data_IF_663273463940
#
_entry.id   IF_663273463940
#
_cell.length_a   1.000
_cell.length_b   1.000
_cell.length_c   1.000
_cell.angle_alpha   90.00
_cell.angle_beta   90.00
_cell.angle_gamma   90.00
#
_symmetry.space_group_name_H-M   'P 1'
#
loop_
_entity.id
_entity.type
_entity.pdbx_description
1 polymer ?
#
# COMPACT_ATOMS: atom_id res chain seq x y z
N UNK A 1 47.67 30.70 17.59
CA UNK A 1 46.11 31.06 17.33
C UNK A 1 45.53 30.38 15.92
N UNK A 2 45.95 29.68 15.14
CA UNK A 2 45.63 29.13 13.96
C UNK A 2 45.01 27.91 14.04
N UNK A 3 45.35 26.78 15.12
CA UNK A 3 44.58 25.38 14.98
C UNK A 3 43.11 25.23 15.20
N UNK A 4 42.45 26.42 15.43
CA UNK A 4 40.85 26.49 15.84
C UNK A 4 40.35 26.74 14.41
N UNK A 5 40.63 27.96 13.83
CA UNK A 5 39.92 28.06 12.37
C UNK A 5 40.06 27.00 11.33
N UNK A 6 41.38 26.76 11.12
CA UNK A 6 42.24 25.66 10.52
C UNK A 6 41.04 24.42 11.21
N UNK A 7 40.74 23.69 12.08
CA UNK A 7 39.58 23.10 12.14
C UNK A 7 38.73 22.70 11.66
N UNK A 8 37.36 24.10 12.09
CA UNK A 8 36.72 24.75 11.52
C UNK A 8 36.76 24.67 9.84
N UNK A 9 37.42 25.33 9.37
CA UNK A 9 37.87 25.41 7.71
C UNK A 9 37.54 23.87 7.12
N UNK A 10 38.29 22.74 7.90
CA UNK A 10 38.09 20.95 7.35
C UNK A 10 37.12 20.70 7.60
N UNK A 11 35.94 20.94 8.51
CA UNK A 11 34.33 20.52 8.44
C UNK A 11 34.05 20.91 7.18
N UNK A 12 34.21 22.56 6.58
CA UNK A 12 33.43 22.27 5.05
C UNK A 12 34.26 21.78 3.81
N UNK A 13 35.36 22.10 4.42
CA UNK A 13 36.38 21.49 3.08
C UNK A 13 35.98 19.83 2.51
N UNK A 14 35.23 19.12 3.23
CA UNK A 14 34.90 17.49 2.76
C UNK A 14 33.50 18.00 2.28
N UNK A 15 32.45 19.16 1.98
CA UNK A 15 31.09 19.10 1.48
C UNK A 15 31.25 19.13 0.24
N UNK A 16 30.89 18.27 -0.45
CA UNK A 16 30.70 18.14 -2.15
C UNK A 16 29.04 18.75 -2.07
N UNK A 17 28.93 19.49 -3.27
CA UNK A 17 27.62 19.98 -3.54
C UNK A 17 27.23 18.86 -5.05
N UNK A 18 26.14 18.87 -4.56
CA UNK A 18 25.57 17.52 -5.64
C UNK A 18 24.63 18.32 -7.14
N UNK A 19 23.04 19.04 -6.10
CA UNK A 19 22.46 19.68 -6.29
C UNK A 19 21.48 20.69 -5.77
N UNK A 20 20.35 20.90 -6.23
CA UNK A 20 19.37 22.21 -6.29
C UNK A 20 18.16 21.40 -6.76
N UNK A 21 16.88 21.15 -5.81
CA UNK A 21 15.83 20.98 -6.47
C UNK A 21 14.74 22.06 -6.74
N UNK A 22 14.05 21.74 -7.13
CA UNK A 22 12.83 22.83 -7.36
C UNK A 22 12.32 23.79 -6.76
N UNK A 23 12.59 23.23 -5.30
CA UNK A 23 12.01 24.25 -3.94
C UNK A 23 13.12 24.88 -4.08
N UNK A 24 14.27 24.88 -4.18
CA UNK A 24 15.60 25.39 -4.03
C UNK A 24 16.14 24.62 -3.03
N UNK A 25 16.43 23.65 -2.47
CA UNK A 25 16.87 23.12 -1.54
C UNK A 25 18.20 22.60 -1.87
N UNK A 26 19.20 22.91 -0.79
CA UNK A 26 20.58 21.98 -1.50
C UNK A 26 20.66 20.76 -1.18
N UNK A 27 21.78 20.29 -1.80
CA UNK A 27 21.95 18.35 -1.10
C UNK A 27 23.78 18.67 -1.28
N UNK A 28 24.01 17.93 -0.76
CA UNK A 28 25.54 17.72 -0.10
C UNK A 28 25.57 16.34 -0.07
N UNK A 29 26.88 15.81 -0.13
CA UNK A 29 27.53 14.76 -0.16
C UNK A 29 28.85 14.95 0.55
N UNK A 30 29.49 14.18 2.09
CA UNK A 30 31.00 14.19 2.31
C UNK A 30 30.83 12.77 2.49
N UNK A 31 31.74 12.38 1.77
CA UNK A 31 33.32 10.99 1.80
C UNK A 31 34.19 11.26 3.36
N UNK A 32 33.82 10.35 4.07
CA UNK A 32 34.55 10.36 5.34
C UNK A 32 35.41 9.27 4.87
N UNK A 33 36.76 9.31 5.36
CA UNK A 33 37.88 8.33 5.37
C UNK A 33 38.13 7.46 6.49
N UNK A 34 36.67 7.21 7.11
CA UNK A 34 37.06 6.57 8.99
C UNK A 34 35.50 5.34 8.26
N UNK A 35 34.47 6.57 7.69
CA UNK A 35 33.03 5.47 7.68
C UNK A 35 33.06 5.19 6.37
N UNK A 36 32.74 4.27 5.60
CA UNK A 36 33.12 3.42 4.25
C UNK A 36 31.68 4.13 3.93
N UNK A 37 30.58 4.59 4.40
CA UNK A 37 29.44 5.22 3.66
C UNK A 37 29.38 6.66 3.71
N UNK A 38 29.09 6.92 2.64
CA UNK A 38 28.72 8.51 2.26
C UNK A 38 27.74 9.03 3.18
N UNK A 39 28.19 9.97 3.96
CA UNK A 39 27.03 10.82 4.58
C UNK A 39 26.51 12.03 3.40
N UNK A 40 25.30 12.02 3.45
CA UNK A 40 24.12 12.50 2.50
C UNK A 40 23.36 13.70 3.32
N UNK A 41 22.97 14.71 3.12
CA UNK A 41 22.30 16.05 3.55
C UNK A 41 21.66 16.83 2.89
N UNK A 42 20.79 17.46 3.60
CA UNK A 42 20.38 18.83 2.71
C UNK A 42 20.08 19.98 3.43
N UNK A 43 20.63 21.44 3.15
CA UNK A 43 20.33 22.51 3.45
C UNK A 43 18.93 22.71 2.57
N UNK A 44 17.93 23.13 3.66
CA UNK A 44 16.87 24.13 3.04
C UNK A 44 16.56 25.37 3.00
N UNK A 45 15.97 25.64 1.74
CA UNK A 45 16.17 27.14 1.60
C UNK A 45 14.96 28.51 2.49
N UNK A 46 14.30 27.34 3.10
CA UNK A 46 13.37 28.20 3.55
C UNK A 46 12.88 27.13 5.20
N UNK A 47 11.73 26.50 5.30
CA UNK A 47 11.29 26.04 6.12
C UNK A 47 11.79 24.83 6.44
N UNK A 48 11.75 23.67 7.64
CA UNK A 48 12.67 22.93 7.27
C UNK A 48 11.63 21.59 7.44
N UNK A 49 10.96 22.23 6.60
CA UNK A 49 9.94 20.48 6.05
C UNK A 49 10.16 19.41 5.54
N UNK A 50 10.68 18.37 6.21
CA UNK A 50 11.11 17.05 5.24
C UNK A 50 10.03 16.50 4.52
N UNK A 51 8.65 16.96 4.62
CA UNK A 51 7.81 16.73 3.53
C UNK A 51 7.87 17.58 2.38
N UNK A 52 8.33 18.30 2.30
CA UNK A 52 8.74 19.34 1.04
C UNK A 52 9.73 18.53 0.14
N UNK A 53 10.45 17.45 0.29
CA UNK A 53 11.53 16.83 -0.65
C UNK A 53 11.43 15.90 -1.49
N UNK A 54 11.49 16.09 -2.56
CA UNK A 54 11.01 15.26 -3.50
C UNK A 54 11.42 13.76 -3.31
N UNK A 55 10.48 12.72 -3.99
CA UNK A 55 11.06 11.82 -4.02
C UNK A 55 12.14 11.16 -4.03
N UNK A 56 12.36 11.58 -5.27
CA UNK A 56 13.84 10.91 -5.66
C UNK A 56 15.13 11.61 -5.04
N UNK A 57 15.05 12.99 -4.45
CA UNK A 57 16.28 13.10 -3.72
C UNK A 57 15.94 12.30 -1.82
N UNK A 58 14.86 11.78 -1.46
CA UNK A 58 14.69 11.28 -0.68
C UNK A 58 15.33 10.06 -0.62
N UNK A 59 14.89 9.30 -1.86
CA UNK A 59 15.68 8.07 -1.93
C UNK A 59 17.17 7.80 -2.49
N UNK A 60 17.57 9.30 -2.47
CA UNK A 60 19.51 9.10 -2.83
C UNK A 60 19.69 9.54 -1.15
N UNK A 61 18.82 10.39 -0.51
CA UNK A 61 18.95 10.85 1.11
C UNK A 61 18.96 9.59 1.81
N UNK A 62 18.74 8.73 1.63
CA UNK A 62 18.36 7.41 2.12
C UNK A 62 19.62 6.15 2.06
N UNK A 63 20.50 6.43 0.67
CA UNK A 63 20.88 5.58 0.36
C UNK A 63 20.89 4.55 -0.22
N UNK A 64 19.22 4.38 -1.03
CA UNK A 64 18.61 3.68 -1.86
C UNK A 64 19.20 3.89 -3.49
N UNK A 65 19.37 5.15 -3.72
CA UNK A 65 20.33 4.96 -4.81
C UNK A 65 21.33 5.58 -5.00
N UNK A 66 22.33 5.19 -5.76
CA UNK A 66 23.64 5.41 -5.49
C UNK A 66 24.11 7.27 -6.01
N UNK A 67 23.21 6.85 -7.69
CA UNK A 67 23.49 8.57 -8.52
C UNK A 67 22.51 9.68 -8.08
N UNK A 68 22.67 10.60 -8.10
CA UNK A 68 21.85 11.72 -7.77
C UNK A 68 20.79 11.69 -8.39
N UNK A 69 19.68 12.54 -7.88
CA UNK A 69 18.50 12.22 -9.63
C UNK A 69 18.98 13.48 -10.57
N UNK A 70 18.55 13.52 -11.52
CA UNK A 70 19.40 14.37 -13.01
C UNK A 70 17.83 15.51 -12.75
N UNK A 71 17.80 16.58 -13.52
CA UNK A 71 16.93 17.65 -13.55
C UNK A 71 15.50 17.14 -14.51
N UNK A 72 15.93 16.31 -15.52
CA UNK A 72 15.64 15.71 -16.49
C UNK A 72 14.71 14.66 -16.24
N UNK A 73 15.12 13.84 -15.63
CA UNK A 73 14.03 12.59 -14.64
C UNK A 73 13.48 13.00 -13.61
N UNK A 74 13.63 14.27 -12.96
CA UNK A 74 12.39 14.77 -12.36
C UNK A 74 11.50 15.23 -13.18
N UNK A 75 11.72 15.70 -14.34
CA UNK A 75 10.62 16.78 -15.25
C UNK A 75 9.64 15.32 -15.88
N UNK A 76 10.23 13.97 -16.17
CA UNK A 76 9.65 13.17 -16.88
C UNK A 76 8.64 13.02 -15.73
N UNK A 77 9.25 12.35 -14.22
CA UNK A 77 8.05 11.55 -12.98
C UNK A 77 7.29 12.74 -12.37
N UNK A 78 7.39 14.25 -12.69
CA UNK A 78 6.14 15.18 -12.70
C UNK A 78 5.18 14.97 -13.60
N UNK A 79 5.57 14.83 -15.23
CA UNK A 79 4.87 14.53 -15.92
C UNK A 79 4.22 13.58 -16.12
N UNK A 80 4.84 12.06 -15.61
CA UNK A 80 3.84 11.32 -15.48
C UNK A 80 2.93 11.08 -14.18
N UNK A 81 3.48 12.07 -13.24
CA UNK A 81 2.08 12.41 -11.65
C UNK A 81 1.18 13.00 -12.49
N UNK A 82 1.49 13.73 -12.91
CA UNK A 82 0.64 15.32 -13.92
C UNK A 82 -0.48 14.36 -14.98
N UNK A 83 0.25 12.88 -15.65
CA UNK A 83 -0.70 12.41 -16.35
C UNK A 83 -1.72 11.07 -15.68
N UNK A 84 -1.15 10.70 -14.22
CA UNK A 84 -1.85 10.16 -13.45
C UNK A 84 -2.79 10.85 -13.04
N UNK A 85 -2.42 12.30 -12.30
CA UNK A 85 -3.75 12.90 -12.16
C UNK A 85 -4.77 13.24 -12.92
N UNK A 86 -4.59 13.60 -14.00
CA UNK A 86 -5.54 13.71 -14.97
C UNK A 86 -6.79 12.68 -15.38
N UNK A 87 -5.77 11.26 -15.78
CA UNK A 87 -6.70 9.75 -15.52
C UNK A 87 -7.44 10.18 -14.41
N UNK A 88 -7.23 9.74 -13.06
CA UNK A 88 -7.68 9.88 -11.53
C UNK A 88 -9.43 10.78 -12.03
N UNK A 89 -9.33 11.73 -12.15
CA UNK A 89 -10.03 12.39 -12.17
C UNK A 89 -10.82 12.36 -13.18
N UNK A 90 -10.49 11.86 -14.60
CA UNK A 90 -11.10 11.35 -15.23
C UNK A 90 -12.23 10.39 -15.09
N UNK A 91 -11.63 9.48 -14.40
CA UNK A 91 -12.22 8.24 -14.09
C UNK A 91 -12.94 8.36 -12.89
N UNK A 92 -12.89 9.30 -11.61
CA UNK A 92 -13.77 9.79 -10.66
C UNK A 92 -15.17 10.18 -11.31
N UNK A 93 -14.93 11.27 -12.37
CA UNK A 93 -16.01 12.15 -12.91
C UNK A 93 -17.28 10.89 -14.05
N UNK A 94 -16.32 9.85 -14.62
CA UNK A 94 -17.14 8.63 -14.80
C UNK A 94 -17.76 7.98 -14.19
N UNK A 95 -17.18 7.60 -12.85
CA UNK A 95 -17.67 6.86 -11.76
C UNK A 95 -19.09 7.99 -10.95
N UNK A 96 -18.89 8.82 -10.73
CA UNK A 96 -19.67 9.90 -10.45
C UNK A 96 -21.22 9.97 -11.24
N UNK A 97 -20.74 10.11 -12.80
CA UNK A 97 -22.00 9.87 -13.75
C UNK A 97 -22.56 8.46 -13.67
N UNK A 98 -21.68 8.07 -13.56
CA UNK A 98 -22.11 6.51 -13.16
C UNK A 98 -23.20 5.95 -11.68
N UNK A 99 -22.34 6.40 -11.02
CA UNK A 99 -23.32 6.33 -9.51
C UNK A 99 -24.57 7.23 -10.22
N UNK A 100 -24.57 8.70 -10.32
CA UNK A 100 -25.70 9.25 -10.70
C UNK A 100 -26.74 8.77 -12.25
N UNK A 101 -26.52 7.87 -12.65
CA UNK A 101 -27.23 7.15 -13.66
C UNK A 101 -27.65 6.19 -12.89
N UNK A 102 -27.21 5.26 -11.80
CA UNK A 102 -27.38 3.82 -10.93
C UNK A 102 -28.64 4.50 -9.76
N UNK A 103 -28.19 5.16 -9.54
CA UNK A 103 -28.98 5.75 -8.21
C UNK A 103 -30.42 6.16 -8.37
N UNK A 104 -30.44 6.12 -9.96
CA UNK A 104 -31.86 6.99 -10.53
C UNK A 104 -32.63 5.22 -10.77
N UNK A 105 -31.73 4.29 -10.86
CA UNK A 105 -32.52 3.16 -11.26
C UNK A 105 -32.67 1.98 -9.77
N UNK A 106 -31.70 2.38 -8.66
CA UNK A 106 -31.88 1.80 -7.63
C UNK A 106 -33.59 1.49 -7.19
N UNK A 107 -34.45 3.02 -6.76
CA UNK A 107 -35.60 2.70 -6.62
C UNK A 107 -36.76 1.76 -7.21
N UNK A 108 -36.82 1.43 -8.40
CA UNK A 108 -37.27 0.55 -8.81
C UNK A 108 -37.31 -1.34 -8.98
N UNK A 109 -38.44 -1.97 -8.14
CA UNK A 109 -38.14 -3.59 -7.91
C UNK A 109 -36.70 -3.88 -7.19
N UNK A 110 -37.33 -4.05 -5.62
CA UNK A 110 -36.78 -4.98 -4.81
C UNK A 110 -37.61 -6.30 -5.14
N UNK A 111 -37.88 -6.63 -6.58
CA UNK A 111 -37.98 -8.08 -6.73
C UNK A 111 -37.36 -9.46 -7.02
N UNK A 112 -36.97 -9.94 -6.51
CA UNK A 112 -36.31 -11.16 -6.55
C UNK A 112 -35.53 -11.37 -7.55
N UNK A 113 -34.23 -10.73 -7.95
CA UNK A 113 -33.86 -10.90 -8.84
C UNK A 113 -32.67 -12.20 -8.09
N UNK A 114 -32.70 -13.54 -8.76
CA UNK A 114 -31.90 -14.40 -8.88
C UNK A 114 -30.59 -13.96 -8.96
N UNK A 115 -29.87 -14.28 -7.93
CA UNK A 115 -28.56 -13.67 -8.42
C UNK A 115 -27.41 -14.36 -9.39
N UNK A 116 -26.58 -13.90 -9.70
CA UNK A 116 -25.46 -14.49 -11.02
C UNK A 116 -25.63 -15.68 -10.85
N UNK A 117 -25.73 -16.80 -11.89
CA UNK A 117 -25.90 -17.53 -11.87
C UNK A 117 -24.53 -18.56 -11.10
N UNK A 118 -24.42 -19.09 -10.17
CA UNK A 118 -23.14 -19.74 -9.07
C UNK A 118 -22.37 -20.69 -10.01
N UNK A 119 -23.02 -21.16 -10.99
CA UNK A 119 -22.53 -22.97 -11.58
C UNK A 119 -21.88 -21.79 -13.00
N UNK A 120 -22.33 -21.21 -13.47
CA UNK A 120 -21.69 -20.50 -14.59
C UNK A 120 -20.13 -20.08 -14.31
N UNK A 121 -20.40 -19.39 -13.29
CA UNK A 121 -19.08 -18.84 -12.53
C UNK A 121 -17.81 -20.34 -11.96
N UNK A 122 -18.61 -21.28 -11.29
CA UNK A 122 -17.53 -22.65 -10.48
C UNK A 122 -17.07 -22.85 -12.31
N UNK A 123 -18.01 -22.79 -13.52
CA UNK A 123 -16.95 -23.18 -14.35
C UNK A 123 -16.11 -23.12 -15.38
N UNK A 124 -15.46 -21.83 -14.17
CA UNK A 124 -14.41 -21.37 -15.06
C UNK A 124 -13.38 -22.18 -14.22
N UNK A 125 -13.56 -22.92 -13.22
CA UNK A 125 -12.53 -23.79 -12.64
C UNK A 125 -12.74 -24.82 -12.80
N UNK A 126 -11.65 -25.51 -13.25
CA UNK A 126 -12.23 -27.45 -13.60
C UNK A 126 -12.08 -27.84 -12.32
N UNK A 127 -11.29 -27.69 -11.24
CA UNK A 127 -10.79 -28.39 -10.11
C UNK A 127 -11.92 -28.07 -9.01
N UNK A 128 -12.97 -27.92 -9.08
CA UNK A 128 -13.83 -28.03 -8.05
C UNK A 128 -15.25 -28.86 -8.40
N UNK A 129 -15.15 -29.92 -9.09
CA UNK A 129 -15.86 -30.69 -9.86
C UNK A 129 -16.02 -32.33 -9.51
N UNK A 130 -14.64 -32.21 -8.09
CA UNK A 130 -15.02 -34.02 -7.97
C UNK A 130 -14.77 -34.19 -6.53
N UNK A 131 -15.96 -34.74 -5.78
CA UNK A 131 -16.45 -35.00 -4.65
C UNK A 131 -17.76 -34.60 -4.42
N UNK A 132 -18.72 -35.58 -3.48
CA UNK A 132 -18.79 -36.69 -3.13
C UNK A 132 -20.07 -37.02 -2.72
N UNK A 133 -20.36 -38.42 -3.40
CA UNK A 133 -21.99 -38.78 -3.34
C UNK A 133 -21.91 -39.26 -1.66
N UNK A 134 -22.78 -38.75 -0.74
CA UNK A 134 -23.25 -39.55 0.27
C UNK A 134 -25.21 -38.93 0.74
N UNK A 135 -25.92 -39.79 0.36
CA UNK A 135 -27.37 -40.71 0.90
C UNK A 135 -27.87 -39.68 2.10
N UNK A 136 -28.99 -39.68 1.77
CA UNK A 136 -30.07 -39.61 3.00
C UNK A 136 -30.18 -40.80 4.06
N UNK A 137 -30.31 -40.48 5.06
CA UNK A 137 -30.70 -41.64 6.33
C UNK A 137 -31.40 -40.59 7.23
N UNK A 138 -32.69 -41.44 7.52
CA UNK A 138 -33.86 -40.80 8.73
C UNK A 138 -33.95 -41.06 10.25
N UNK A 139 -34.31 -40.43 10.83
CA UNK A 139 -35.00 -40.66 12.30
C UNK A 139 -34.12 -40.71 13.05
N UNK A 140 -34.67 -39.80 13.99
CA UNK A 140 -35.03 -39.89 15.65
C UNK A 140 -34.23 -39.09 16.83
N UNK A 141 -35.30 -38.02 16.70
CA UNK A 141 -35.75 -37.79 18.56
C UNK A 141 -34.91 -37.19 19.59
N UNK A 142 -34.97 -36.12 20.29
CA UNK A 142 -34.94 -35.85 21.85
C UNK A 142 -33.18 -35.99 22.42
N UNK A 143 -32.71 -34.82 23.12
CA UNK A 143 -32.84 -34.05 24.41
C UNK A 143 -32.17 -33.35 24.37
N UNK A 144 -32.24 -31.73 25.27
CA UNK A 144 -31.69 -31.31 26.30
C UNK A 144 -30.25 -30.42 26.02
N UNK A 145 -30.63 -29.18 26.41
CA UNK A 145 -29.71 -28.15 26.53
C UNK A 145 -28.82 -28.76 27.85
N UNK A 146 -27.52 -27.82 27.58
CA UNK A 146 -27.14 -27.20 28.67
C UNK A 146 -25.93 -26.55 27.78
N UNK A 147 -25.90 -25.56 28.64
CA UNK A 147 -25.09 -24.24 28.94
C UNK A 147 -23.50 -24.65 29.82
N UNK A 148 -22.83 -24.43 28.44
CA UNK A 148 -21.35 -24.48 29.20
C UNK A 148 -20.55 -23.45 28.93
N UNK A 149 -19.67 -22.92 30.04
CA UNK A 149 -19.41 -21.38 30.16
C UNK A 149 -17.85 -21.94 29.27
N UNK A 150 -17.74 -20.93 28.70
CA UNK A 150 -16.63 -20.35 27.52
C UNK A 150 -15.40 -20.87 27.86
N UNK A 151 -14.60 -21.64 27.40
CA UNK A 151 -13.06 -21.98 26.73
C UNK A 151 -12.65 -21.23 25.75
N UNK A 152 -11.68 -20.98 25.52
CA UNK A 152 -10.91 -19.51 24.39
C UNK A 152 -10.97 -20.40 23.75
N UNK A 153 -11.09 -20.71 22.35
CA UNK A 153 -11.28 -21.18 21.27
C UNK A 153 -9.61 -21.09 20.82
N UNK A 154 -9.02 -22.15 20.32
CA UNK A 154 -7.77 -21.59 19.66
C UNK A 154 -8.42 -20.81 18.28
N UNK A 155 -7.06 -19.90 18.31
CA UNK A 155 -7.02 -19.02 16.68
C UNK A 155 -7.05 -20.06 15.50
N UNK A 156 -7.57 -20.87 14.59
CA UNK A 156 -7.76 -21.21 13.66
C UNK A 156 -7.20 -20.43 12.49
N UNK A 157 -6.38 -20.74 11.61
CA UNK A 157 -6.21 -20.15 10.72
C UNK A 157 -7.26 -19.91 9.43
N UNK A 158 -7.99 -21.60 9.68
CA UNK A 158 -8.56 -21.86 8.66
C UNK A 158 -10.22 -20.78 9.16
N UNK A 159 -11.09 -20.24 7.81
CA UNK A 159 -12.34 -20.09 8.24
C UNK A 159 -13.12 -21.25 8.90
N UNK A 160 -14.25 -20.69 9.70
CA UNK A 160 -15.17 -21.70 10.13
C UNK A 160 -16.43 -21.37 9.71
N UNK A 161 -17.60 -22.51 9.66
CA UNK A 161 -18.74 -22.07 9.52
C UNK A 161 -19.22 -21.95 7.62
N UNK A 162 -20.77 -21.98 7.79
CA UNK A 162 -21.40 -21.66 6.12
C UNK A 162 -22.26 -20.59 6.70
N UNK A 163 -22.92 -19.46 5.54
CA UNK A 163 -23.69 -18.63 5.66
C UNK A 163 -23.63 -17.69 6.50
N UNK A 164 -25.06 -17.72 7.71
CA UNK A 164 -25.01 -16.74 8.60
C UNK A 164 -23.94 -17.18 10.02
N UNK A 165 -23.17 -18.70 9.84
CA UNK A 165 -22.40 -18.77 11.21
C UNK A 165 -20.48 -18.98 10.42
N UNK A 166 -20.85 -18.01 9.68
CA UNK A 166 -19.33 -17.91 8.79
C UNK A 166 -18.55 -17.17 9.49
N UNK A 167 -17.30 -17.41 10.19
CA UNK A 167 -16.08 -16.97 10.74
C UNK A 167 -14.93 -17.06 10.15
N UNK A 168 -14.49 -15.73 9.60
CA UNK A 168 -13.09 -15.33 8.77
C UNK A 168 -11.98 -15.99 9.56
N UNK A 169 -11.07 -17.02 9.09
CA UNK A 169 -9.93 -17.35 9.64
C UNK A 169 -9.01 -16.05 9.74
N UNK A 170 -7.98 -15.56 11.34
CA UNK A 170 -6.71 -15.39 11.28
C UNK A 170 -5.71 -15.34 10.09
N UNK A 171 -6.07 -14.31 9.31
CA UNK A 171 -4.17 -14.34 8.83
C UNK A 171 -2.90 -14.71 9.77
N UNK A 172 -1.94 -15.49 9.28
CA UNK A 172 -0.92 -15.89 9.73
C UNK A 172 0.44 -15.16 8.39
N UNK A 173 1.23 -14.65 8.86
CA UNK A 173 2.72 -14.34 7.84
C UNK A 173 3.32 -15.55 8.07
N UNK A 174 3.55 -16.17 6.38
CA UNK A 174 4.75 -17.45 6.42
C UNK A 174 6.09 -17.09 6.61
N UNK A 175 6.22 -18.03 7.61
CA UNK A 175 7.75 -18.27 8.63
C UNK A 175 8.52 -18.42 7.69
#
# INVERSE_FOLDING_TARGET
MSKLFARIAGYFSNRTFIGIDKAGNRYFTRKEEIDVKEKRWVEFKGEQDPTTIPVEWICWLNGQRKKAPTPEEIMELEARRERVRLNVALLKKEEEEREAREGSKKVVSSGKVGGPDLKSFIRQFPSASEGDKVEQASDGRTKETQEEKGKPLPESSEPTGSGASYKPGTWQPPT
#
